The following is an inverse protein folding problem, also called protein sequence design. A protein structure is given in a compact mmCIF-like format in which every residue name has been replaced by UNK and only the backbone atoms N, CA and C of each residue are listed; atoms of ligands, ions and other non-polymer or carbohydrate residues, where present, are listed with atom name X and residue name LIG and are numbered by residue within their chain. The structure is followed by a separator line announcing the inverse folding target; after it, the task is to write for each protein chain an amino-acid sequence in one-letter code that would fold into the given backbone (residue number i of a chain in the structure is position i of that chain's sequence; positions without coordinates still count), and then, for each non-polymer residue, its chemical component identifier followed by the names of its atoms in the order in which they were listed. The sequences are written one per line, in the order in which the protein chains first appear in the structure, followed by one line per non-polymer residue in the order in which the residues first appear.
data_IF_998752207664
#
_entry.id   IF_998752207664
#
_cell.length_a   1.000
_cell.length_b   1.000
_cell.length_c   1.000
_cell.angle_alpha   90.00
_cell.angle_beta   90.00
_cell.angle_gamma   90.00
#
_symmetry.space_group_name_H-M   'P 1'
#
loop_
_entity.id
_entity.type
_entity.pdbx_description
1 polymer ?
#
# COMPACT_ATOMS: atom_id res chain seq x y z
N UNK A 1 38.18 37.02 43.51
CA UNK A 1 37.37 36.03 43.66
C UNK A 1 36.16 36.34 43.58
N UNK A 2 34.95 35.57 43.19
CA UNK A 2 34.39 34.47 42.82
C UNK A 2 33.71 35.11 41.47
N UNK A 3 33.38 34.92 39.96
CA UNK A 3 32.10 34.42 39.54
C UNK A 3 31.42 34.69 39.20
N UNK A 4 30.24 35.23 38.15
CA UNK A 4 30.47 34.22 36.86
C UNK A 4 29.07 33.60 36.83
N UNK A 5 27.80 34.14 36.70
CA UNK A 5 26.79 32.91 36.36
C UNK A 5 26.08 33.78 35.33
N UNK A 6 25.62 34.29 34.32
CA UNK A 6 24.65 34.34 33.44
C UNK A 6 24.06 32.89 33.02
N UNK A 7 22.65 32.32 33.38
CA UNK A 7 22.71 31.52 32.87
C UNK A 7 21.05 31.90 31.87
N UNK A 8 21.94 31.32 30.41
CA UNK A 8 20.81 31.75 28.79
C UNK A 8 20.24 30.73 29.36
N UNK A 9 18.88 31.01 29.58
CA UNK A 9 17.41 30.18 29.36
C UNK A 9 17.30 29.86 27.78
N UNK A 10 18.15 28.70 27.03
CA UNK A 10 17.33 28.41 26.16
C UNK A 10 16.01 27.92 25.90
N UNK A 11 15.18 28.25 25.47
CA UNK A 11 13.51 28.01 25.27
C UNK A 11 13.86 27.22 23.74
N UNK A 12 13.52 25.55 24.22
CA UNK A 12 13.48 24.96 23.29
C UNK A 12 12.13 24.65 22.54
N UNK A 13 11.86 25.37 21.69
CA UNK A 13 10.32 24.83 21.42
C UNK A 13 10.77 24.09 20.50
N UNK A 14 9.87 22.54 21.19
CA UNK A 14 9.39 21.52 20.52
C UNK A 14 8.18 22.06 19.44
N UNK A 15 9.05 21.95 18.02
CA UNK A 15 8.10 21.90 17.23
C UNK A 15 7.45 20.15 17.36
N UNK A 16 6.33 19.98 17.68
CA UNK A 16 5.81 18.91 18.13
C UNK A 16 5.15 18.92 16.09
N UNK A 17 5.25 17.88 15.65
CA UNK A 17 4.54 17.10 14.28
C UNK A 17 3.42 16.96 14.65
N UNK A 18 2.38 18.11 14.87
CA UNK A 18 1.15 17.43 14.92
C UNK A 18 0.61 16.53 13.98
N UNK A 19 0.12 15.48 14.04
CA UNK A 19 -1.22 14.95 13.34
C UNK A 19 -2.18 15.66 12.93
N UNK A 20 -2.39 17.58 12.64
CA UNK A 20 -3.74 17.70 12.23
C UNK A 20 -3.60 18.03 10.44
N UNK A 21 -4.59 17.67 10.02
CA UNK A 21 -4.05 17.83 8.45
C UNK A 21 -4.46 19.39 7.93
N UNK A 22 -3.42 19.54 7.46
CA UNK A 22 -3.20 20.76 6.86
C UNK A 22 -2.81 20.47 5.53
N UNK A 23 -3.28 21.29 4.36
CA UNK A 23 -3.37 20.74 2.81
C UNK A 23 -2.74 22.05 2.39
N UNK A 24 -1.10 21.85 1.83
CA UNK A 24 -0.04 22.46 2.04
C UNK A 24 0.75 22.11 0.65
N UNK A 25 0.26 22.47 -0.46
CA UNK A 25 1.13 22.55 -1.87
C UNK A 25 2.31 22.94 -1.47
N UNK A 26 3.50 22.42 -1.93
CA UNK A 26 4.65 22.74 -2.14
C UNK A 26 6.06 22.07 -2.85
N UNK A 27 5.31 22.40 -4.63
CA UNK A 27 6.33 22.01 -5.77
C UNK A 27 7.78 22.72 -5.24
N UNK A 28 8.97 22.16 -5.62
CA UNK A 28 10.45 22.19 -5.86
C UNK A 28 10.68 21.96 -7.67
N UNK A 29 11.43 22.79 -7.86
CA UNK A 29 11.87 22.01 -9.28
C UNK A 29 13.00 21.96 -9.05
N UNK A 30 13.36 20.99 -9.78
CA UNK A 30 15.21 21.11 -10.32
C UNK A 30 14.99 20.60 -11.74
N UNK A 31 16.00 21.30 -12.26
CA UNK A 31 16.55 21.48 -13.57
C UNK A 31 17.67 20.50 -14.51
N UNK A 32 17.47 20.25 -15.11
CA UNK A 32 19.07 19.51 -16.33
C UNK A 32 18.47 18.82 -17.45
N UNK A 33 18.61 19.20 -18.53
CA UNK A 33 20.03 19.70 -19.56
C UNK A 33 19.81 19.54 -20.83
N UNK A 34 20.34 21.08 -21.56
CA UNK A 34 20.25 20.30 -22.93
C UNK A 34 21.37 20.28 -23.46
N UNK A 35 21.52 19.36 -24.18
CA UNK A 35 22.15 18.44 -24.84
C UNK A 35 21.56 18.06 -26.48
N UNK A 36 21.82 18.79 -27.50
CA UNK A 36 22.07 18.46 -29.11
C UNK A 36 23.28 17.53 -29.46
N UNK A 37 23.48 16.45 -30.19
CA UNK A 37 23.72 16.53 -31.63
C UNK A 37 23.92 15.02 -32.40
N UNK A 38 23.39 15.08 -33.11
CA UNK A 38 23.95 14.16 -34.43
C UNK A 38 24.75 12.78 -34.99
N UNK A 39 24.14 12.26 -35.16
CA UNK A 39 25.24 11.18 -36.18
C UNK A 39 24.04 10.56 -37.15
N UNK A 40 24.37 10.28 -38.67
CA UNK A 40 24.00 10.07 -39.76
C UNK A 40 23.37 8.46 -40.45
N UNK A 41 22.49 8.05 -41.15
CA UNK A 41 22.61 6.76 -41.36
C UNK A 41 21.48 6.63 -42.55
N UNK A 42 21.24 7.07 -43.69
CA UNK A 42 20.43 6.92 -44.97
C UNK A 42 20.58 4.98 -45.09
N UNK A 43 19.46 4.20 -45.12
CA UNK A 43 19.68 2.79 -45.61
C UNK A 43 18.49 2.80 -45.92
N UNK A 44 18.36 2.93 -47.64
CA UNK A 44 17.04 2.24 -47.92
C UNK A 44 17.03 0.65 -48.38
N UNK A 45 15.92 0.01 -48.14
CA UNK A 45 15.63 -1.14 -49.01
C UNK A 45 14.11 -1.38 -48.90
N UNK A 46 13.98 -0.90 -50.10
CA UNK A 46 12.39 -1.26 -50.74
C UNK A 46 12.20 -2.48 -50.77
N UNK A 47 11.08 -3.44 -50.34
CA UNK A 47 10.07 -4.50 -50.87
C UNK A 47 9.04 -4.24 -50.81
N UNK A 48 8.15 -4.23 -51.54
CA UNK A 48 6.84 -3.94 -51.54
C UNK A 48 6.04 -5.16 -51.33
N UNK A 49 5.09 -5.24 -51.05
CA UNK A 49 4.02 -6.08 -51.17
C UNK A 49 2.55 -5.79 -50.11
N UNK A 50 1.40 -6.42 -50.96
CA UNK A 50 0.40 -4.95 -50.45
C UNK A 50 -0.64 -6.18 -49.74
N UNK A 51 -1.22 -5.41 -48.88
CA UNK A 51 -2.59 -5.33 -48.92
C UNK A 51 -3.42 -4.23 -47.56
N UNK A 52 -4.27 -3.81 -48.09
CA UNK A 52 -5.55 -3.04 -47.12
C UNK A 52 -5.39 -1.60 -46.53
N UNK A 53 -6.05 -0.50 -46.56
CA UNK A 53 -6.27 0.34 -45.41
C UNK A 53 -5.27 1.43 -44.36
N UNK A 54 -4.85 2.22 -45.40
CA UNK A 54 -4.80 3.44 -44.39
C UNK A 54 -4.82 4.67 -45.83
N UNK A 55 -5.79 5.37 -45.87
CA UNK A 55 -5.51 6.33 -46.45
C UNK A 55 -5.09 7.52 -45.63
N UNK A 56 -3.69 7.42 -45.45
CA UNK A 56 -3.32 8.38 -44.71
C UNK A 56 -2.78 9.74 -45.92
N UNK A 57 -4.06 10.54 -45.19
CA UNK A 57 -3.92 12.28 -45.53
C UNK A 57 -5.34 12.96 -44.61
N UNK A 58 -5.99 12.42 -43.42
CA UNK A 58 -6.47 13.46 -42.40
C UNK A 58 -5.47 13.78 -41.81
N UNK A 59 -5.12 15.23 -41.42
CA UNK A 59 -4.33 15.60 -40.12
C UNK A 59 -5.20 15.18 -39.36
N UNK A 60 -4.22 14.19 -38.71
CA UNK A 60 -4.94 13.63 -37.03
C UNK A 60 -4.62 14.91 -36.24
N UNK A 61 -5.67 15.33 -36.10
CA UNK A 61 -6.30 16.63 -34.70
C UNK A 61 -5.98 15.66 -33.88
N UNK A 62 -4.98 16.78 -32.76
CA UNK A 62 -4.95 15.51 -31.84
C UNK A 62 -6.04 15.32 -30.62
N UNK A 63 -5.87 13.88 -30.62
CA UNK A 63 -6.99 14.11 -29.41
C UNK A 63 -6.86 14.31 -28.02
N UNK A 64 -7.14 15.80 -27.72
CA UNK A 64 -6.21 16.08 -26.49
C UNK A 64 -7.40 17.21 -26.08
N UNK A 65 -8.88 16.82 -26.16
CA UNK A 65 -10.05 18.23 -25.54
C UNK A 65 -11.05 16.94 -24.99
N UNK A 66 -11.67 17.77 -23.84
CA UNK A 66 -12.67 16.51 -23.16
C UNK A 66 -13.51 16.27 -24.43
N UNK A 67 -14.13 16.76 -25.46
CA UNK A 67 -15.11 16.13 -26.44
C UNK A 67 -14.81 15.22 -26.79
N UNK A 68 -13.40 15.08 -27.54
CA UNK A 68 -12.47 14.10 -28.34
C UNK A 68 -12.17 12.66 -27.33
N UNK A 69 -11.67 13.64 -26.17
CA UNK A 69 -11.57 12.31 -24.94
C UNK A 69 -12.50 11.61 -24.20
N UNK A 70 -13.25 11.75 -24.73
CA UNK A 70 -14.86 11.70 -24.34
C UNK A 70 -15.90 11.00 -25.05
N UNK A 71 -15.62 10.87 -26.53
CA UNK A 71 -16.91 10.42 -27.25
C UNK A 71 -16.60 8.94 -27.93
N UNK A 72 -16.08 8.04 -27.42
CA UNK A 72 -15.50 6.44 -27.65
C UNK A 72 -14.88 6.32 -29.06
N UNK A 73 -14.76 7.28 -29.69
CA UNK A 73 -14.32 7.13 -31.06
C UNK A 73 -12.52 7.62 -31.06
N UNK A 74 -11.49 6.96 -31.47
CA UNK A 74 -10.28 6.65 -31.96
C UNK A 74 -10.17 8.26 -33.29
N UNK A 75 -10.01 10.01 -32.41
CA UNK A 75 -10.01 10.60 -33.55
C UNK A 75 -9.03 11.02 -34.24
N UNK A 76 -8.21 10.65 -33.57
CA UNK A 76 -6.56 10.91 -34.48
C UNK A 76 -5.69 9.32 -35.14
N UNK A 77 -6.66 8.65 -35.00
CA UNK A 77 -6.38 7.32 -36.02
C UNK A 77 -5.20 6.52 -35.48
N UNK A 78 -4.64 6.76 -34.25
CA UNK A 78 -3.52 5.97 -33.84
C UNK A 78 -3.42 4.50 -33.01
N UNK A 79 -5.03 4.34 -32.95
CA UNK A 79 -5.61 2.71 -32.35
C UNK A 79 -5.95 2.99 -30.89
N UNK A 80 -5.79 4.05 -30.23
CA UNK A 80 -6.12 4.38 -28.49
C UNK A 80 -7.35 4.76 -29.03
N UNK A 81 -8.04 5.12 -28.05
CA UNK A 81 -9.39 5.95 -27.57
C UNK A 81 -9.68 6.44 -26.34
N UNK A 82 -10.44 7.48 -26.41
CA UNK A 82 -10.73 8.20 -25.00
C UNK A 82 -9.19 8.16 -24.21
N UNK A 83 -9.67 8.12 -22.79
CA UNK A 83 -8.92 7.78 -21.75
C UNK A 83 -7.50 6.99 -21.82
N UNK A 84 -7.91 5.76 -22.79
CA UNK A 84 -6.68 5.05 -23.11
C UNK A 84 -5.75 5.13 -24.34
N UNK A 85 -5.71 6.68 -24.61
CA UNK A 85 -5.17 7.65 -25.50
C UNK A 85 -3.95 8.41 -24.76
N UNK A 86 -2.90 8.35 -24.77
CA UNK A 86 -1.62 9.24 -24.85
C UNK A 86 -1.99 10.42 -24.83
N UNK A 87 -2.92 11.01 -26.06
CA UNK A 87 -3.33 12.55 -26.17
C UNK A 87 -3.75 12.81 -25.07
N UNK A 88 -4.89 11.81 -24.23
CA UNK A 88 -6.09 12.08 -23.93
C UNK A 88 -5.42 12.40 -22.31
N UNK A 89 -4.47 11.18 -21.84
CA UNK A 89 -4.18 11.19 -20.56
C UNK A 89 -3.01 11.79 -20.33
N UNK A 90 -2.26 12.70 -20.63
CA UNK A 90 -1.22 13.50 -20.87
C UNK A 90 -1.52 15.04 -21.19
N UNK A 91 -2.35 14.79 -21.63
CA UNK A 91 -3.22 16.74 -22.16
C UNK A 91 -3.60 17.15 -20.66
N UNK A 92 -2.98 18.40 -20.22
CA UNK A 92 -3.03 19.08 -19.24
C UNK A 92 -4.64 19.68 -19.11
N UNK A 93 -5.04 19.69 -20.61
CA UNK A 93 -6.42 20.31 -20.86
C UNK A 93 -7.87 19.64 -20.81
N UNK A 94 -7.40 17.86 -20.79
CA UNK A 94 -8.44 17.44 -20.98
C UNK A 94 -8.58 16.85 -19.24
N UNK A 95 -9.61 16.62 -18.92
CA UNK A 95 -10.07 16.38 -17.55
C UNK A 95 -11.09 15.25 -17.44
N UNK A 96 -11.40 14.98 -18.55
CA UNK A 96 -12.40 13.65 -18.80
C UNK A 96 -11.57 12.03 -18.17
N UNK A 97 -10.08 12.56 -18.02
CA UNK A 97 -9.41 10.80 -17.87
C UNK A 97 -8.67 11.25 -17.36
N UNK A 98 -9.41 12.00 -15.90
CA UNK A 98 -8.76 11.72 -14.80
C UNK A 98 -7.77 12.53 -14.18
N UNK A 99 -7.83 13.32 -13.41
CA UNK A 99 -6.88 14.76 -12.13
C UNK A 99 -7.47 15.37 -11.50
N UNK A 100 -9.04 15.13 -10.85
CA UNK A 100 -9.50 15.72 -10.09
C UNK A 100 -10.01 14.70 -9.42
N UNK A 101 -11.01 14.92 -7.88
CA UNK A 101 -11.66 14.15 -7.10
C UNK A 101 -12.93 14.27 -7.91
N UNK A 102 -13.87 13.13 -8.08
CA UNK A 102 -14.84 13.40 -8.32
C UNK A 102 -16.07 13.10 -7.46
N UNK A 103 -15.99 14.13 -6.75
CA UNK A 103 -16.79 14.57 -5.26
C UNK A 103 -17.43 15.62 -5.21
N UNK A 104 -18.50 15.64 -5.90
CA UNK A 104 -18.84 17.46 -6.22
C UNK A 104 -20.33 16.89 -6.81
N UNK A 105 -21.25 17.84 -6.96
CA UNK A 105 -22.41 17.73 -7.42
C UNK A 105 -22.26 17.71 -8.92
N UNK A 106 -21.50 18.24 -9.36
CA UNK A 106 -21.47 18.69 -10.93
C UNK A 106 -20.49 17.58 -11.47
N UNK A 107 -19.46 17.11 -10.69
CA UNK A 107 -19.05 16.20 -11.52
C UNK A 107 -19.76 14.82 -11.00
N UNK A 108 -20.33 13.90 -10.52
CA UNK A 108 -21.45 13.27 -9.63
C UNK A 108 -22.73 13.01 -10.55
N UNK A 109 -22.74 13.68 -11.87
CA UNK A 109 -24.01 14.13 -12.53
C UNK A 109 -23.82 14.45 -14.41
N UNK A 110 -22.82 14.19 -14.31
CA UNK A 110 -22.35 14.64 -15.80
C UNK A 110 -22.46 13.61 -16.65
N UNK A 111 -22.46 12.54 -16.45
CA UNK A 111 -22.13 11.23 -17.11
C UNK A 111 -21.26 11.01 -17.72
N UNK A 112 -19.83 11.42 -16.73
CA UNK A 112 -18.45 10.82 -17.21
C UNK A 112 -17.73 11.01 -16.06
N UNK A 113 -16.93 9.92 -16.12
CA UNK A 113 -15.79 9.26 -15.32
C UNK A 113 -14.45 10.43 -15.31
N UNK A 114 -14.66 11.11 -14.00
CA UNK A 114 -13.71 12.52 -14.22
C UNK A 114 -12.15 12.20 -13.63
N UNK A 115 -12.03 11.13 -12.48
CA UNK A 115 -11.23 10.76 -12.05
C UNK A 115 -10.36 9.78 -12.66
N UNK A 116 -11.28 8.59 -12.94
CA UNK A 116 -10.74 7.79 -13.98
C UNK A 116 -10.26 6.27 -13.31
N UNK A 117 -11.01 6.43 -12.23
CA UNK A 117 -11.18 4.92 -11.76
C UNK A 117 -11.96 4.03 -12.25
N UNK A 118 -12.85 4.13 -13.61
CA UNK A 118 -13.82 3.03 -13.80
C UNK A 118 -15.33 3.18 -13.47
N UNK A 119 -15.50 3.90 -12.36
CA UNK A 119 -16.66 3.95 -12.35
C UNK A 119 -16.77 5.67 -12.21
N UNK A 120 -18.85 5.79 -12.47
CA UNK A 120 -19.08 7.08 -13.40
C UNK A 120 -20.29 7.78 -12.64
N UNK A 121 -20.23 8.50 -12.11
CA UNK A 121 -21.85 9.76 -11.51
C UNK A 121 -21.75 9.11 -10.20
N UNK A 122 -23.24 8.86 -9.82
CA UNK A 122 -23.28 8.21 -8.54
C UNK A 122 -23.14 6.48 -8.34
N UNK A 123 -22.50 5.84 -9.51
CA UNK A 123 -21.78 4.13 -9.50
C UNK A 123 -20.33 4.36 -8.65
N UNK A 124 -20.15 5.54 -8.40
CA UNK A 124 -18.33 5.93 -8.24
C UNK A 124 -18.24 6.29 -6.58
N UNK A 125 -17.21 5.73 -6.08
CA UNK A 125 -17.38 5.75 -4.86
C UNK A 125 -17.05 6.78 -4.09
N UNK A 126 -16.11 8.02 -4.83
CA UNK A 126 -15.94 9.57 -4.58
C UNK A 126 -17.35 10.21 -4.78
N UNK A 127 -18.29 9.56 -5.46
CA UNK A 127 -19.36 10.02 -5.10
C UNK A 127 -20.65 9.87 -4.73
N UNK A 128 -20.61 8.47 -4.60
CA UNK A 128 -21.84 8.00 -3.62
C UNK A 128 -21.36 8.23 -2.22
N UNK A 129 -20.40 8.34 -1.68
CA UNK A 129 -19.07 8.70 -0.68
C UNK A 129 -18.68 9.77 -0.28
N UNK A 130 -18.81 11.42 -1.04
CA UNK A 130 -18.99 12.12 -0.67
C UNK A 130 -19.86 12.68 0.27
N UNK A 131 -19.90 13.61 1.48
CA UNK A 131 -20.64 14.12 1.99
C UNK A 131 -21.23 15.47 1.17
N UNK A 132 -20.49 16.04 0.38
CA UNK A 132 -20.82 16.97 -0.62
C UNK A 132 -21.24 16.63 -2.01
N UNK A 133 -21.72 15.66 -2.26
CA UNK A 133 -22.68 15.29 -3.42
C UNK A 133 -24.17 14.67 -3.12
N UNK A 134 -24.98 15.25 -3.43
CA UNK A 134 -26.44 15.41 -3.17
C UNK A 134 -27.67 15.05 -4.37
N UNK A 135 -26.51 14.46 -5.49
CA UNK A 135 -27.31 14.18 -6.04
C UNK A 135 -27.40 12.66 -6.77
N UNK A 136 -27.00 12.07 -5.78
CA UNK A 136 -26.84 10.48 -5.73
C UNK A 136 -28.08 9.97 -5.13
N UNK A 137 -28.96 10.71 -5.15
CA UNK A 137 -30.40 10.52 -4.39
C UNK A 137 -29.84 9.97 -2.55
N UNK A 138 -28.86 10.13 -2.14
CA UNK A 138 -28.98 10.18 -0.89
C UNK A 138 -28.88 10.90 0.07
N UNK A 139 -29.87 11.50 1.06
CA UNK A 139 -29.10 12.71 1.43
C UNK A 139 -27.88 12.34 2.43
N UNK A 140 -26.62 13.07 2.86
CA UNK A 140 -25.80 12.33 3.67
C UNK A 140 -26.47 12.27 5.06
N UNK A 141 -26.29 10.71 5.23
CA UNK A 141 -26.09 9.71 6.53
C UNK A 141 -25.01 10.39 7.88
N UNK A 142 -24.88 11.82 7.89
CA UNK A 142 -23.44 12.17 8.62
C UNK A 142 -23.63 13.16 10.27
N UNK A 143 -24.62 12.74 10.56
CA UNK A 143 -25.11 13.54 11.82
C UNK A 143 -25.54 12.72 12.66
N UNK A 144 -25.39 12.97 14.24
CA UNK A 144 -26.38 12.18 15.58
C UNK A 144 -27.56 12.22 15.11
N UNK A 145 -28.22 12.62 14.52
CA UNK A 145 -29.74 12.59 14.43
C UNK A 145 -30.34 11.50 12.94
N UNK A 146 -29.61 11.28 12.29
CA UNK A 146 -29.13 11.11 10.86
C UNK A 146 -28.76 9.61 11.26
N UNK A 147 -27.62 9.21 11.53
CA UNK A 147 -27.12 8.21 12.54
C UNK A 147 -27.60 7.30 13.12
N UNK A 148 -29.05 7.68 14.08
CA UNK A 148 -29.55 7.16 15.22
C UNK A 148 -31.10 7.02 15.39
N UNK A 149 -31.76 7.28 13.50
CA UNK A 149 -33.04 7.38 13.82
C UNK A 149 -33.40 6.14 12.89
N UNK A 150 -32.52 5.19 12.67
CA UNK A 150 -33.13 3.74 11.78
C UNK A 150 -33.54 4.08 10.77
N UNK A 151 -33.22 4.73 10.01
CA UNK A 151 -33.54 4.79 8.37
C UNK A 151 -32.62 4.99 7.61
N UNK A 152 -31.80 4.42 6.60
CA UNK A 152 -31.24 4.43 5.38
C UNK A 152 -31.45 5.86 4.59
N UNK A 153 -30.76 6.69 5.07
CA UNK A 153 -31.49 8.38 5.05
C UNK A 153 -30.32 8.80 3.46
N UNK A 154 -29.21 8.05 3.40
CA UNK A 154 -28.69 8.27 1.76
C UNK A 154 -29.05 7.18 1.10
N UNK A 155 -29.22 5.81 0.84
CA UNK A 155 -30.12 4.84 0.48
C UNK A 155 -29.04 4.00 0.08
N UNK A 156 -28.41 3.90 0.50
CA UNK A 156 -26.80 2.97 0.23
C UNK A 156 -27.51 1.51 0.85
N UNK A 157 -28.06 1.19 1.62
CA UNK A 157 -28.55 -0.12 1.76
C UNK A 157 -28.11 -0.49 3.39
N UNK A 158 -27.15 0.58 3.95
CA UNK A 158 -26.59 0.53 5.38
C UNK A 158 -27.47 1.81 6.24
N UNK A 159 -27.32 1.03 7.16
CA UNK A 159 -28.89 2.50 8.20
C UNK A 159 -27.95 2.68 10.22
N UNK A 160 -27.90 3.46 9.82
CA UNK A 160 -27.32 4.03 11.17
C UNK A 160 -25.68 3.80 11.55
N UNK A 161 -25.49 2.98 12.44
CA UNK A 161 -23.94 3.07 12.81
C UNK A 161 -23.38 1.88 11.95
N UNK A 162 -24.49 0.92 11.07
CA UNK A 162 -23.68 -0.12 10.15
C UNK A 162 -23.48 0.77 8.45
N UNK A 163 -24.03 2.38 8.89
CA UNK A 163 -23.31 3.38 7.12
C UNK A 163 -22.06 3.52 7.78
N UNK A 164 -21.42 3.77 6.82
CA UNK A 164 -19.68 4.20 6.87
C UNK A 164 -19.89 5.88 7.39
N UNK A 165 -20.83 6.68 6.66
CA UNK A 165 -20.74 8.57 6.75
C UNK A 165 -21.57 8.30 8.28
N UNK A 166 -22.02 7.66 9.11
CA UNK A 166 -22.17 7.44 10.15
C UNK A 166 -20.59 6.90 11.37
N UNK A 167 -20.52 5.60 11.36
CA UNK A 167 -19.10 4.97 12.24
C UNK A 167 -17.89 5.50 11.80
N UNK A 168 -17.10 6.13 10.50
CA UNK A 168 -15.86 6.75 9.94
C UNK A 168 -16.32 8.77 10.20
N UNK A 169 -17.37 8.68 10.71
CA UNK A 169 -17.66 10.29 10.76
C UNK A 169 -17.33 11.40 12.41
N UNK A 170 -16.38 11.84 12.37
CA UNK A 170 -15.46 11.92 13.87
C UNK A 170 -16.89 12.75 14.48
N UNK A 171 -17.22 13.63 13.31
CA UNK A 171 -18.35 14.65 13.84
C UNK A 171 -19.68 13.85 14.37
N UNK A 172 -20.10 12.72 14.62
CA UNK A 172 -21.39 12.02 14.99
C UNK A 172 -20.59 10.66 16.09
N UNK A 173 -21.60 11.43 17.20
CA UNK A 173 -20.83 10.56 18.49
C UNK A 173 -22.45 9.24 18.86
N UNK A 174 -23.44 9.41 18.27
CA UNK A 174 -24.62 8.67 18.56
C UNK A 174 -23.90 7.05 18.70
N UNK A 175 -22.89 7.05 17.51
CA UNK A 175 -22.45 5.55 17.45
C UNK A 175 -21.53 4.86 18.38
N UNK A 176 -20.85 5.89 19.14
CA UNK A 176 -20.83 4.87 20.69
C UNK A 176 -19.34 4.97 20.35
N UNK A 177 -18.56 4.50 19.46
CA UNK A 177 -17.62 4.84 18.64
C UNK A 177 -16.55 6.14 19.30
N UNK A 178 -16.01 6.11 20.42
CA UNK A 178 -14.91 6.76 20.46
C UNK A 178 -13.85 6.13 19.81
N UNK A 179 -13.45 7.21 19.27
CA UNK A 179 -12.45 6.12 18.11
C UNK A 179 -11.07 5.96 18.92
N UNK A 180 -10.53 4.46 18.55
CA UNK A 180 -9.31 4.15 18.88
C UNK A 180 -8.46 4.15 18.29
N UNK A 181 -7.93 5.51 18.48
CA UNK A 181 -6.60 6.07 17.45
C UNK A 181 -5.83 7.12 18.29
N UNK A 182 -5.28 6.83 19.63
CA UNK A 182 -4.69 7.69 20.45
C UNK A 182 -4.14 7.08 21.62
N UNK A 183 -3.23 7.09 21.73
CA UNK A 183 -2.63 6.30 23.00
C UNK A 183 -2.89 6.31 24.43
N UNK A 184 -4.30 6.79 24.43
CA UNK A 184 -4.61 6.51 25.59
C UNK A 184 -6.00 5.42 25.04
N UNK A 185 -6.88 5.58 23.83
CA UNK A 185 -7.37 4.69 24.11
C UNK A 185 -6.95 2.85 23.25
N UNK A 186 -5.48 3.38 22.70
CA UNK A 186 -5.09 2.04 22.20
C UNK A 186 -4.13 1.30 23.15
N UNK A 187 -4.47 1.87 24.09
CA UNK A 187 -3.58 1.58 25.79
C UNK A 187 -3.90 1.30 27.00
N UNK A 188 -5.65 1.08 26.91
CA UNK A 188 -6.17 0.80 28.24
C UNK A 188 -6.74 -0.36 28.66
N UNK A 189 -6.55 -1.36 27.71
CA UNK A 189 -7.33 -2.32 27.93
C UNK A 189 -8.53 -2.67 27.11
N UNK A 190 -9.15 -1.98 26.67
CA UNK A 190 -10.32 -1.99 26.54
C UNK A 190 -10.96 -1.23 25.20
N UNK A 191 -12.02 -2.02 24.39
CA UNK A 191 -12.39 -2.28 23.17
C UNK A 191 -13.12 -0.71 23.37
N UNK A 192 -12.67 0.37 22.28
CA UNK A 192 -13.07 1.80 22.99
C UNK A 192 -13.91 2.30 22.08
N UNK A 193 -13.94 1.42 20.61
CA UNK A 193 -15.07 1.63 19.50
C UNK A 193 -15.47 1.08 19.11
N UNK A 194 -15.94 -0.59 19.68
CA UNK A 194 -17.09 -1.62 20.06
C UNK A 194 -16.66 -2.35 19.03
N UNK A 195 -15.40 -2.46 17.74
CA UNK A 195 -15.38 -3.42 16.50
C UNK A 195 -14.56 -5.14 17.36
N UNK A 196 -14.90 -5.25 18.23
CA UNK A 196 -14.28 -6.18 19.46
C UNK A 196 -13.00 -6.45 19.01
N UNK A 197 -12.13 -6.00 18.60
CA UNK A 197 -10.92 -5.82 18.93
C UNK A 197 -10.19 -4.88 19.84
N UNK A 198 -9.20 -4.44 20.73
CA UNK A 198 -8.65 -4.29 22.07
C UNK A 198 -7.29 -3.81 21.92
N UNK A 199 -7.11 -2.38 21.76
CA UNK A 199 -5.57 -2.06 21.63
C UNK A 199 -5.09 -1.94 20.78
N UNK A 200 -3.84 -2.22 20.75
CA UNK A 200 -2.63 -2.61 19.64
C UNK A 200 -3.56 -3.93 18.46
N UNK A 201 -4.13 -4.24 18.96
CA UNK A 201 -4.81 -5.69 18.25
C UNK A 201 -5.78 -5.09 17.37
N UNK A 202 -6.37 -4.01 17.60
CA UNK A 202 -6.71 -3.07 16.64
C UNK A 202 -6.69 -2.31 15.63
N UNK A 203 -6.91 -2.45 14.56
CA UNK A 203 -6.63 -2.04 13.20
C UNK A 203 -6.46 -0.11 13.01
N UNK A 204 -7.38 0.32 14.02
CA UNK A 204 -7.38 1.67 14.27
C UNK A 204 -6.53 2.11 14.79
N UNK A 205 -6.11 1.49 15.85
CA UNK A 205 -4.47 1.59 16.62
C UNK A 205 -3.28 0.98 15.91
N UNK A 206 -2.89 -0.24 15.38
CA UNK A 206 -1.93 -0.74 14.87
C UNK A 206 -1.52 0.16 13.31
N UNK A 207 -2.63 0.65 12.80
CA UNK A 207 -2.35 1.47 11.39
C UNK A 207 -2.14 2.62 11.80
N UNK A 208 -2.27 3.12 12.50
CA UNK A 208 -2.44 4.34 12.83
C UNK A 208 -0.96 5.45 13.43
N UNK A 209 -0.17 5.74 12.47
CA UNK A 209 1.51 6.55 12.92
C UNK A 209 1.17 7.25 13.88
N UNK A 210 0.02 7.82 14.31
CA UNK A 210 -0.13 8.70 15.45
C UNK A 210 -0.08 7.88 17.18
N UNK A 211 -0.47 7.02 16.95
CA UNK A 211 -0.37 5.78 18.28
C UNK A 211 0.58 5.48 18.64
N UNK A 212 1.29 5.40 19.60
CA UNK A 212 3.16 5.23 19.98
C UNK A 212 2.79 4.31 20.96
N UNK A 213 1.55 3.99 21.48
CA UNK A 213 1.51 2.48 22.60
C UNK A 213 2.08 1.46 21.78
N UNK A 214 1.53 1.35 20.34
CA UNK A 214 1.50 0.22 19.46
C UNK A 214 3.21 0.28 18.76
N UNK A 215 4.36 0.59 19.77
CA UNK A 215 5.23 0.27 18.90
C UNK A 215 5.98 -0.98 18.91
N UNK A 216 6.09 -1.17 17.32
CA UNK A 216 6.93 -2.63 17.30
C UNK A 216 7.79 -2.87 17.94
N UNK A 217 8.32 -4.14 18.04
CA UNK A 217 9.35 -4.73 19.17
C UNK A 217 10.66 -4.17 18.68
N UNK A 218 11.12 -3.75 20.15
CA UNK A 218 12.95 -4.09 19.51
C UNK A 218 13.29 -4.47 19.95
N UNK A 219 15.03 -4.94 19.17
CA UNK A 219 16.03 -5.86 19.03
C UNK A 219 15.95 -6.53 20.45
N UNK A 220 15.91 -5.46 21.01
CA UNK A 220 16.01 -5.59 23.09
C UNK A 220 14.83 -6.19 23.74
N UNK A 221 13.84 -6.62 23.35
CA UNK A 221 12.20 -6.69 23.23
C UNK A 221 11.58 -8.33 22.62
N UNK A 222 12.65 -8.86 21.87
CA UNK A 222 11.98 -9.67 20.95
C UNK A 222 12.59 -11.31 22.40
N UNK A 223 12.63 -11.04 22.92
CA UNK A 223 13.68 -12.31 23.86
C UNK A 223 13.00 -12.67 25.14
N UNK A 224 12.45 -11.32 25.86
CA UNK A 224 12.40 -11.33 27.60
C UNK A 224 11.02 -11.38 27.56
N UNK A 225 10.51 -12.14 27.10
CA UNK A 225 8.84 -12.90 27.61
C UNK A 225 7.54 -11.96 27.63
N UNK A 226 7.80 -11.04 26.96
CA UNK A 226 6.61 -10.35 27.17
C UNK A 226 6.11 -9.17 25.81
N UNK A 227 4.69 -9.36 25.25
CA UNK A 227 4.68 -8.51 24.17
C UNK A 227 4.38 -7.15 24.61
N UNK A 228 5.50 -6.62 23.98
CA UNK A 228 5.61 -5.17 23.98
C UNK A 228 5.35 -4.55 23.35
N UNK A 229 4.43 -4.62 22.21
CA UNK A 229 3.81 -3.93 21.72
C UNK A 229 2.39 -3.84 21.46
N UNK A 230 1.77 -4.83 22.46
CA UNK A 230 0.12 -5.03 22.47
C UNK A 230 -0.28 -6.04 21.34
N UNK A 231 0.09 -6.26 20.31
CA UNK A 231 -0.45 -7.30 19.28
C UNK A 231 -0.42 -8.50 19.56
N UNK A 232 -0.71 -8.52 20.81
CA UNK A 232 -0.75 -10.30 21.39
C UNK A 232 0.02 -11.22 20.69
N UNK A 233 1.64 -11.10 19.96
CA UNK A 233 2.60 -12.24 19.79
C UNK A 233 3.56 -11.72 21.06
N UNK A 234 4.71 -11.98 20.75
CA UNK A 234 5.44 -12.91 22.31
C UNK A 234 6.97 -12.79 21.48
N UNK A 235 7.74 -12.22 21.54
CA UNK A 235 9.42 -12.09 21.66
C UNK A 235 9.40 -12.68 20.04
N UNK A 236 9.83 -14.74 19.83
CA UNK A 236 10.26 -15.17 18.52
C UNK A 236 8.86 -15.45 17.86
N UNK A 237 7.57 -15.67 18.67
CA UNK A 237 6.34 -15.60 17.98
C UNK A 237 5.85 -14.34 17.40
N UNK A 238 6.19 -13.34 17.28
CA UNK A 238 5.96 -11.96 16.95
C UNK A 238 6.82 -12.11 15.45
N UNK A 239 5.69 -11.38 14.51
CA UNK A 239 6.09 -10.91 13.34
C UNK A 239 7.12 -9.99 13.39
N UNK A 240 7.15 -8.84 14.06
CA UNK A 240 7.75 -7.69 14.20
C UNK A 240 9.22 -8.17 14.65
N UNK A 241 9.48 -9.32 15.32
CA UNK A 241 10.74 -10.03 15.76
C UNK A 241 11.13 -10.71 14.61
N UNK A 242 10.64 -11.39 14.00
CA UNK A 242 10.90 -12.27 12.70
C UNK A 242 11.33 -11.74 11.99
N UNK A 243 10.80 -10.37 11.50
CA UNK A 243 11.38 -9.37 10.50
C UNK A 243 12.63 -8.44 10.79
N UNK A 244 12.39 -8.38 12.09
CA UNK A 244 13.76 -7.21 12.77
C UNK A 244 15.21 -7.02 12.07
N UNK A 245 15.64 -6.69 11.30
CA UNK A 245 16.95 -7.11 10.78
C UNK A 245 18.38 -7.47 11.75
N UNK A 246 18.07 -6.57 13.06
CA UNK A 246 18.94 -6.58 14.55
C UNK A 246 18.39 -7.71 15.37
N UNK A 247 17.17 -8.42 15.65
CA UNK A 247 16.47 -8.85 16.31
C UNK A 247 16.84 -10.24 16.30
N UNK A 248 18.00 -10.55 17.31
CA UNK A 248 18.36 -12.14 17.50
C UNK A 248 17.81 -12.57 18.20
N UNK A 249 16.79 -13.36 17.58
CA UNK A 249 15.35 -14.12 18.06
C UNK A 249 16.53 -15.25 18.89
N UNK A 250 16.41 -15.29 19.99
CA UNK A 250 16.86 -16.37 20.90
C UNK A 250 16.46 -17.84 20.60
N UNK A 251 16.55 -18.98 20.07
CA UNK A 251 15.68 -20.02 19.94
C UNK A 251 15.22 -20.42 21.21
N UNK A 252 14.10 -20.50 21.56
CA UNK A 252 13.23 -20.75 22.42
C UNK A 252 13.92 -22.24 22.99
N UNK A 253 13.98 -22.88 24.08
CA UNK A 253 14.63 -23.91 24.14
C UNK A 253 14.31 -25.04 23.30
N UNK A 254 13.76 -25.29 22.10
CA UNK A 254 13.37 -26.81 21.78
C UNK A 254 12.39 -26.05 20.36
N UNK A 255 12.74 -25.17 20.18
CA UNK A 255 12.09 -24.41 19.07
C UNK A 255 13.86 -24.76 17.85
N UNK A 256 13.13 -25.35 16.57
CA UNK A 256 13.81 -25.43 15.36
C UNK A 256 14.07 -23.89 14.56
N UNK A 257 14.80 -23.43 15.14
CA UNK A 257 15.27 -21.93 14.58
C UNK A 257 16.39 -21.16 14.17
N UNK A 258 17.43 -22.66 14.64
CA UNK A 258 18.99 -21.89 14.73
C UNK A 258 19.38 -22.83 13.56
N UNK A 259 21.32 -22.58 12.95
CA UNK A 259 21.63 -23.59 11.85
C UNK A 259 21.88 -25.17 12.80
N UNK A 260 21.84 -25.42 13.55
CA UNK A 260 22.23 -26.68 14.14
C UNK A 260 20.83 -27.53 14.14
N UNK A 261 20.02 -27.10 14.42
CA UNK A 261 18.67 -27.42 14.60
C UNK A 261 17.63 -27.57 12.89
N UNK A 262 17.76 -25.96 12.22
CA UNK A 262 17.45 -26.32 11.34
C UNK A 262 18.53 -26.96 9.89
N UNK A 263 19.27 -27.91 10.17
CA UNK A 263 19.81 -28.77 9.00
C UNK A 263 20.64 -29.88 10.05
N UNK A 264 19.44 -30.68 10.63
CA UNK A 264 20.25 -31.94 11.31
C UNK A 264 19.01 -33.25 10.85
N UNK A 265 18.24 -33.31 10.19
CA UNK A 265 17.48 -34.04 9.42
C UNK A 265 16.53 -34.22 10.89
N UNK A 266 15.82 -34.02 11.80
CA UNK A 266 14.35 -33.26 12.54
C UNK A 266 14.65 -32.87 12.88
N UNK A 267 12.77 -33.32 13.44
CA UNK A 267 11.92 -32.30 13.53
C UNK A 267 12.14 -32.15 15.43
N UNK A 268 12.65 -30.64 15.49
CA UNK A 268 13.51 -30.56 16.61
C UNK A 268 12.35 -29.85 18.02
N UNK A 269 11.54 -29.72 17.22
CA UNK A 269 10.18 -28.45 18.22
C UNK A 269 8.59 -29.24 17.52
N UNK A 270 8.81 -30.43 17.07
CA UNK A 270 7.70 -31.52 17.65
C UNK A 270 6.27 -31.09 16.57
N UNK A 271 6.50 -30.16 15.52
CA UNK A 271 5.44 -29.60 15.20
C UNK A 271 4.86 -30.64 13.27
N UNK A 272 5.82 -31.44 13.52
CA UNK A 272 5.92 -32.41 12.05
C UNK A 272 6.49 -31.91 10.93
N UNK A 273 7.35 -30.47 10.70
CA UNK A 273 8.02 -30.15 9.74
C UNK A 273 9.77 -30.79 10.13
N UNK A 274 10.60 -30.36 9.21
CA UNK A 274 11.67 -31.45 9.30
C UNK A 274 12.69 -30.00 8.66
N UNK A 275 13.64 -29.41 9.11
CA UNK A 275 15.13 -28.72 8.90
C UNK A 275 14.45 -27.40 7.78
N UNK A 276 14.43 -27.81 6.76
CA UNK A 276 14.23 -26.11 5.70
C UNK A 276 12.82 -26.38 4.87
N UNK A 277 11.97 -27.59 5.09
CA UNK A 277 10.62 -27.73 5.37
C UNK A 277 10.15 -27.09 6.43
N UNK A 278 10.42 -26.99 7.65
CA UNK A 278 10.28 -26.16 8.73
C UNK A 278 10.19 -24.97 8.11
N UNK A 279 8.73 -23.66 9.02
CA UNK A 279 8.54 -22.32 8.87
C UNK A 279 9.35 -21.50 9.63
N UNK A 280 9.67 -22.57 10.72
CA UNK A 280 10.78 -21.70 11.79
C UNK A 280 12.13 -21.70 11.01
N UNK A 281 12.52 -22.35 9.87
CA UNK A 281 13.62 -22.48 9.59
C UNK A 281 13.84 -21.58 8.40
N UNK A 282 13.01 -21.50 7.69
CA UNK A 282 12.83 -21.26 6.28
C UNK A 282 12.28 -19.66 6.00
N UNK A 283 11.82 -19.49 7.07
CA UNK A 283 11.63 -17.88 7.23
C UNK A 283 12.38 -17.28 7.89
N UNK A 284 13.00 -17.91 8.76
CA UNK A 284 14.10 -17.16 9.74
C UNK A 284 15.25 -16.42 9.09
N UNK A 285 15.77 -15.32 9.47
CA UNK A 285 16.79 -14.87 8.17
C UNK A 285 17.78 -14.64 9.09
N UNK A 286 18.10 -15.52 10.24
CA UNK A 286 18.96 -15.83 11.33
C UNK A 286 20.07 -17.35 10.56
N UNK A 287 18.78 -18.00 10.17
CA UNK A 287 19.36 -19.11 9.68
C UNK A 287 20.05 -19.45 8.40
N UNK A 288 21.13 -19.52 8.35
CA UNK A 288 21.75 -20.03 6.93
C UNK A 288 21.86 -21.41 6.63
N UNK A 289 21.34 -22.54 7.68
CA UNK A 289 21.31 -23.94 7.11
C UNK A 289 20.35 -23.75 5.74
N UNK A 290 19.44 -23.29 5.76
CA UNK A 290 18.46 -23.34 4.51
C UNK A 290 18.67 -21.79 3.42
N UNK A 291 19.27 -21.81 3.12
CA UNK A 291 20.56 -20.37 2.81
C UNK A 291 19.74 -20.74 1.09
N UNK A 292 19.03 -19.56 0.71
CA UNK A 292 18.23 -19.67 -0.40
C UNK A 292 19.40 -20.22 -1.86
N UNK A 293 19.13 -20.60 -2.43
CA UNK A 293 19.97 -20.98 -4.02
C UNK A 293 20.07 -19.81 -4.59
N UNK A 294 21.01 -18.98 -4.77
CA UNK A 294 21.10 -17.41 -5.32
C UNK A 294 22.35 -17.83 -6.38
N UNK A 295 22.80 -18.73 -6.58
CA UNK A 295 23.93 -18.52 -7.61
C UNK A 295 23.70 -19.63 -8.86
N UNK A 296 24.30 -19.16 -9.90
CA UNK A 296 24.04 -20.02 -11.41
C UNK A 296 24.89 -21.74 -11.27
N UNK A 297 25.29 -21.54 -9.89
CA UNK A 297 26.14 -22.78 -9.94
C UNK A 297 24.95 -23.74 -8.81
N UNK A 298 24.56 -23.13 -8.28
CA UNK A 298 23.39 -23.89 -7.59
C UNK A 298 22.00 -24.41 -8.10
N UNK A 299 21.46 -23.65 -8.63
CA UNK A 299 20.57 -23.75 -9.54
C UNK A 299 21.25 -24.00 -10.84
N UNK A 300 21.92 -24.85 -11.46
CA UNK A 300 21.72 -25.63 -12.29
C UNK A 300 22.62 -27.11 -12.68
N UNK A 301 22.44 -27.57 -10.98
CA UNK A 301 23.69 -28.85 -10.49
C UNK A 301 22.60 -29.68 -10.35
N UNK A 302 21.48 -29.86 -10.18
CA UNK A 302 20.58 -30.93 -10.30
C UNK A 302 20.71 -31.46 -8.92
N UNK A 303 20.89 -30.55 -7.56
CA UNK A 303 20.69 -30.70 -6.17
C UNK A 303 19.64 -29.98 -5.83
N UNK A 304 18.77 -29.97 -4.39
CA UNK A 304 18.92 -29.33 -3.64
C UNK A 304 19.35 -28.84 -2.41
N UNK A 305 20.01 -27.93 -2.89
CA UNK A 305 21.16 -26.96 -2.08
C UNK A 305 21.33 -26.60 -0.86
N UNK A 306 19.80 -26.26 -1.29
CA UNK A 306 19.20 -25.41 0.31
C UNK A 306 18.38 -26.08 1.09
N UNK A 307 18.20 -27.33 0.35
CA UNK A 307 17.50 -28.73 1.66
C UNK A 307 15.87 -28.31 1.55
N UNK A 308 14.92 -27.67 0.82
CA UNK A 308 13.60 -26.86 0.81
C UNK A 308 13.02 -27.96 0.20
N UNK A 309 13.22 -29.28 -0.70
CA UNK A 309 12.95 -30.11 -1.14
C UNK A 309 12.59 -29.83 -2.60
N UNK A 310 12.91 -28.66 -3.02
CA UNK A 310 13.29 -28.18 -4.40
C UNK A 310 14.44 -28.12 -4.90
N UNK A 311 14.40 -28.45 -6.07
CA UNK A 311 16.00 -28.76 -7.23
C UNK A 311 15.95 -27.57 -8.39
N UNK A 312 17.18 -26.42 -8.21
CA UNK A 312 17.16 -25.76 -9.53
C UNK A 312 16.20 -25.32 -9.83
N UNK A 313 15.43 -25.03 -10.91
CA UNK A 313 14.53 -23.81 -11.45
C UNK A 313 12.65 -24.31 -11.03
N UNK A 314 12.81 -25.63 -10.45
CA UNK A 314 11.97 -25.87 -9.54
C UNK A 314 11.73 -25.19 -8.33
N UNK A 315 12.70 -24.70 -7.89
CA UNK A 315 12.72 -24.01 -6.53
C UNK A 315 12.64 -22.26 -6.70
N UNK A 316 11.93 -21.91 -5.96
CA UNK A 316 11.69 -20.65 -5.72
C UNK A 316 12.76 -19.65 -5.33
N UNK A 317 13.37 -20.05 -4.71
CA UNK A 317 15.21 -19.26 -4.43
C UNK A 317 15.55 -19.05 -5.74
N UNK A 318 15.60 -19.82 -6.19
CA UNK A 318 16.06 -20.17 -7.79
C UNK A 318 15.49 -19.07 -9.04
N UNK A 319 13.91 -19.34 -8.89
CA UNK A 319 12.54 -18.83 -9.90
C UNK A 319 12.78 -17.47 -9.54
N UNK A 320 13.23 -16.71 -8.73
CA UNK A 320 12.85 -15.31 -8.07
C UNK A 320 14.05 -14.70 -7.57
N UNK A 321 15.14 -15.43 -7.90
CA UNK A 321 16.45 -14.96 -8.13
C UNK A 321 16.73 -13.60 -8.71
N UNK A 322 17.60 -12.46 -8.66
CA UNK A 322 17.43 -11.62 -9.25
C UNK A 322 19.32 -11.64 -10.13
N UNK A 323 20.24 -12.81 -9.39
CA UNK A 323 21.05 -12.95 -10.00
C UNK A 323 21.32 -14.54 -10.39
N UNK A 324 20.10 -15.27 -10.94
CA UNK A 324 20.51 -16.20 -11.45
C UNK A 324 19.77 -15.99 -12.84
N UNK A 325 20.60 -16.86 -13.96
CA UNK A 325 20.57 -16.51 -15.32
C UNK A 325 20.55 -17.55 -16.28
N UNK A 326 20.56 -18.66 -15.82
CA UNK A 326 20.71 -20.03 -16.59
C UNK A 326 19.07 -20.78 -16.18
N UNK A 327 18.26 -20.25 -15.51
CA UNK A 327 17.00 -21.45 -15.15
C UNK A 327 15.70 -21.08 -16.04
N UNK A 328 16.31 -20.79 -17.12
CA UNK A 328 14.81 -20.32 -18.17
C UNK A 328 15.63 -20.14 -19.74
N UNK A 329 16.03 -21.10 -19.94
CA UNK A 329 16.04 -21.66 -21.48
C UNK A 329 14.66 -23.10 -21.58
#
# INVERSE_FOLDING_TARGET
MRNGSWILVMAVLAAGFGCRAETDDTVIPDARDDGATTDDGSGADADADADADADADVPATPENTNALCGDHVDNDGDGYTDCDDYDCSRSPSVTVCGGGAEDTDALCDDGLDNDGDGYTDCDDYGCSRSPSVTVCGGGAENTDALCGDHVDNDGDGYTDCDDYGCSRNPSVTVCGSTREDNDTACGNGTDDDGDTRTDCRDSDCSSNPCVTVCVHETPAQCGNGTDDDGDGYTDCDDYDCLYHPDAVCPCAAGAECDNASCGNGADDDGDGFTDCDDFSCSRNGHVTACGAEQTNAQCDNGADDDGDGYTDCNDFSCSRSLWVTACCD
#
